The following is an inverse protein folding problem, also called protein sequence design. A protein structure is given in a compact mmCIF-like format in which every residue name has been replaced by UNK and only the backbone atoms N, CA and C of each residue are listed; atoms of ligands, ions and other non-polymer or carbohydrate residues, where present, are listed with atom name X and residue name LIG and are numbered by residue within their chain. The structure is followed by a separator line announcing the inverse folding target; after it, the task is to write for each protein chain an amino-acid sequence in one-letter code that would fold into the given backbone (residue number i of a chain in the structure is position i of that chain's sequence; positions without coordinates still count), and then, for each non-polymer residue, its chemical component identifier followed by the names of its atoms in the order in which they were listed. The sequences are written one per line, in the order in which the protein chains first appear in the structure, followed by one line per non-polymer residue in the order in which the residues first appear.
data_IF_606722270393
#
_entry.id   IF_606722270393
#
_cell.length_a   1.000
_cell.length_b   1.000
_cell.length_c   1.000
_cell.angle_alpha   90.00
_cell.angle_beta   90.00
_cell.angle_gamma   90.00
#
_symmetry.space_group_name_H-M   'P 1'
#
loop_
_entity.id
_entity.type
_entity.pdbx_description
1 polymer ?
#
# COMPACT_ATOMS: atom_id res chain seq x y z
N UNK A 1 5.55 -3.01 4.56
CA UNK A 1 6.24 -1.67 4.39
C UNK A 1 5.81 -0.55 4.86
N UNK A 2 6.41 0.62 5.19
CA UNK A 2 5.65 2.02 5.73
C UNK A 2 6.71 3.19 5.38
N UNK A 3 6.34 4.37 5.69
CA UNK A 3 7.66 5.76 4.85
C UNK A 3 8.58 5.86 6.51
N UNK A 4 8.16 5.55 7.29
CA UNK A 4 9.42 5.92 8.32
C UNK A 4 10.22 4.77 8.68
N UNK A 5 10.40 3.57 7.44
CA UNK A 5 11.18 2.60 7.15
C UNK A 5 11.59 2.64 5.87
N UNK A 6 11.74 3.91 5.15
CA UNK A 6 12.14 4.16 3.73
C UNK A 6 13.20 5.19 4.28
N UNK A 7 14.35 5.35 4.24
CA UNK A 7 15.36 6.15 4.88
C UNK A 7 16.40 7.03 3.33
N UNK A 8 16.06 8.50 3.41
CA UNK A 8 17.40 9.09 2.43
C UNK A 8 18.02 9.10 2.54
N UNK A 9 19.01 9.30 2.26
CA UNK A 9 20.64 9.80 2.11
C UNK A 9 21.00 10.73 2.12
N UNK A 10 21.67 12.13 2.93
CA UNK A 10 22.36 13.03 2.15
C UNK A 10 22.68 12.87 0.91
N UNK A 11 23.30 11.97 -0.01
CA UNK A 11 23.18 11.68 -1.27
C UNK A 11 22.01 11.34 -2.43
N UNK A 12 21.05 11.47 -1.34
CA UNK A 12 19.77 11.45 -2.66
C UNK A 12 19.28 9.85 -2.52
N UNK A 13 20.18 8.63 -1.86
CA UNK A 13 20.26 7.62 -2.15
C UNK A 13 18.79 6.78 -0.81
N UNK A 14 17.88 6.11 -1.55
CA UNK A 14 16.94 5.91 -0.64
C UNK A 14 17.52 4.50 -0.48
N UNK A 15 16.35 3.95 0.60
CA UNK A 15 17.10 2.60 1.33
C UNK A 15 15.77 1.82 2.61
N UNK A 16 15.55 0.58 2.27
CA UNK A 16 14.91 0.46 2.97
C UNK A 16 15.26 -0.66 4.31
N UNK A 17 14.71 -0.02 5.52
CA UNK A 17 15.08 -0.22 6.66
C UNK A 17 14.32 -0.58 8.19
N UNK A 18 14.72 -1.61 8.69
CA UNK A 18 14.05 -2.21 9.92
C UNK A 18 13.55 -3.52 9.50
N UNK A 19 13.95 -4.64 9.06
CA UNK A 19 13.94 -6.02 9.01
C UNK A 19 13.08 -6.78 9.69
N UNK A 20 13.36 -6.20 11.19
CA UNK A 20 12.71 -7.02 12.45
C UNK A 20 11.63 -7.57 12.17
N UNK A 21 10.30 -7.82 11.61
CA UNK A 21 9.25 -8.24 10.74
C UNK A 21 9.30 -9.27 9.59
N UNK A 22 10.42 -9.24 9.14
CA UNK A 22 10.98 -9.54 7.94
C UNK A 22 11.04 -11.11 8.16
N UNK A 23 10.62 -12.40 7.26
CA UNK A 23 10.87 -13.63 7.03
C UNK A 23 11.42 -14.38 5.58
N UNK A 24 12.48 -15.47 5.90
CA UNK A 24 12.30 -16.18 4.88
C UNK A 24 11.37 -16.76 4.02
N UNK A 25 11.00 -16.75 3.07
CA UNK A 25 9.92 -17.29 2.11
C UNK A 25 9.39 -19.16 2.41
N UNK A 26 10.54 -19.76 2.79
CA UNK A 26 10.41 -21.46 2.96
C UNK A 26 10.77 -21.86 4.18
N UNK A 27 10.59 -21.05 5.27
CA UNK A 27 10.69 -20.96 6.79
C UNK A 27 9.87 -21.75 7.78
N UNK A 28 8.77 -20.57 7.56
CA UNK A 28 7.53 -21.02 8.45
C UNK A 28 5.86 -20.26 7.88
N UNK A 29 5.19 -21.39 7.57
CA UNK A 29 3.91 -20.91 7.17
C UNK A 29 3.06 -20.12 7.67
N UNK A 30 3.51 -19.74 9.35
CA UNK A 30 2.36 -19.56 10.13
C UNK A 30 3.24 -18.27 10.66
N UNK A 31 2.42 -17.23 9.55
CA UNK A 31 2.82 -15.57 9.87
C UNK A 31 2.77 -15.11 11.44
N UNK A 32 3.27 -14.27 12.40
CA UNK A 32 2.61 -14.23 13.82
C UNK A 32 1.30 -12.79 13.49
N UNK A 33 0.66 -12.96 13.76
CA UNK A 33 -0.46 -11.52 13.49
C UNK A 33 0.16 -10.87 14.51
N UNK A 34 0.94 -9.69 13.62
CA UNK A 34 1.93 -8.38 14.27
C UNK A 34 1.48 -7.27 14.18
N UNK A 35 1.70 -7.01 15.40
CA UNK A 35 2.10 -4.99 15.80
C UNK A 35 3.00 -4.44 14.43
N UNK A 36 2.20 -4.08 13.52
CA UNK A 36 2.50 -3.02 12.56
C UNK A 36 1.65 -1.88 12.66
N UNK A 37 2.44 -0.41 12.01
CA UNK A 37 1.43 0.45 11.84
C UNK A 37 0.23 -0.02 10.95
N UNK A 38 -1.14 0.21 11.58
CA UNK A 38 -2.56 -0.25 11.44
C UNK A 38 -3.03 0.11 9.40
N UNK A 39 -2.09 1.46 9.22
CA UNK A 39 -2.24 1.92 7.99
C UNK A 39 -1.98 1.55 6.89
N UNK A 40 -0.67 0.62 6.72
CA UNK A 40 -0.34 -0.17 5.59
C UNK A 40 -0.72 -1.56 5.74
N UNK A 41 -1.84 -1.71 6.23
CA UNK A 41 -1.81 -3.22 6.52
C UNK A 41 -2.60 -3.66 5.13
N UNK A 42 -2.88 -4.66 4.16
CA UNK A 42 -3.51 -5.27 3.18
C UNK A 42 -4.92 -6.08 3.83
N UNK A 43 -5.75 -5.81 3.13
CA UNK A 43 -6.97 -6.33 3.49
C UNK A 43 -6.85 -8.42 3.96
N UNK A 44 -6.07 -8.93 3.10
CA UNK A 44 -5.39 -10.26 3.62
C UNK A 44 -5.27 -10.27 4.71
N UNK A 45 -4.13 -9.44 5.32
CA UNK A 45 -3.83 -9.58 6.44
C UNK A 45 -4.29 -8.89 7.37
N UNK A 46 -5.45 -7.94 7.20
CA UNK A 46 -6.41 -7.84 8.30
C UNK A 46 -7.30 -8.80 8.75
N UNK A 47 -7.25 -9.43 7.64
CA UNK A 47 -8.74 -10.86 7.64
C UNK A 47 -7.62 -12.31 8.13
N UNK A 48 -6.48 -12.07 8.29
CA UNK A 48 -5.85 -13.16 8.97
C UNK A 48 -5.96 -14.65 8.03
N UNK A 49 -5.86 -14.63 6.56
CA UNK A 49 -6.61 -15.36 5.42
C UNK A 49 -5.09 -17.05 5.38
N UNK A 50 -3.65 -16.39 6.36
CA UNK A 50 -3.14 -17.53 6.76
C UNK A 50 -2.26 -17.83 5.34
N UNK A 51 -2.51 -17.83 4.01
CA UNK A 51 -1.38 -17.37 2.83
C UNK A 51 -1.28 -16.35 2.61
N UNK A 52 -0.18 -16.03 2.99
CA UNK A 52 0.61 -14.48 3.12
C UNK A 52 1.95 -14.49 1.90
N UNK A 53 1.96 -13.84 1.40
CA UNK A 53 2.86 -13.84 -0.08
C UNK A 53 3.60 -12.18 -0.08
N UNK A 54 4.48 -12.01 -0.84
CA UNK A 54 5.20 -10.64 -1.29
C UNK A 54 4.54 -9.58 -1.53
N UNK A 55 2.78 -10.03 -2.01
CA UNK A 55 1.77 -8.96 -2.82
C UNK A 55 1.25 -8.19 -1.77
N UNK A 56 1.43 -8.73 -0.10
CA UNK A 56 1.07 -7.71 0.86
C UNK A 56 2.35 -6.18 0.50
N UNK A 57 3.47 -6.29 0.62
CA UNK A 57 4.08 -5.62 0.48
C UNK A 57 4.05 -4.77 -0.66
N UNK A 58 3.39 -5.31 -1.86
CA UNK A 58 3.62 -4.16 -2.95
C UNK A 58 1.80 -3.78 -2.69
N UNK A 59 1.17 -4.52 -1.54
CA UNK A 59 0.21 -3.31 -1.11
C UNK A 59 0.54 -2.03 -0.31
N UNK A 60 1.10 -2.18 -0.09
CA UNK A 60 1.74 -0.78 1.28
C UNK A 60 3.01 -0.28 0.45
N UNK A 61 3.07 -0.34 -0.65
CA UNK A 61 3.95 0.06 -1.94
C UNK A 61 3.01 0.84 -2.32
N UNK A 62 1.71 0.13 -2.84
CA UNK A 62 0.24 1.40 -3.35
C UNK A 62 -0.24 2.15 -2.65
N UNK A 63 -0.13 1.97 -1.35
CA UNK A 63 -0.59 3.16 -0.19
C UNK A 63 0.60 4.00 -0.23
N UNK A 64 2.25 3.95 0.14
CA UNK A 64 3.00 4.81 -0.16
C UNK A 64 3.19 5.45 -1.24
N UNK A 65 2.89 5.08 -2.45
CA UNK A 65 2.85 5.68 -3.32
C UNK A 65 1.67 6.91 -3.44
N UNK A 66 0.16 6.39 -3.29
CA UNK A 66 -1.04 6.83 -3.19
C UNK A 66 -0.63 8.14 -2.37
N UNK A 67 0.21 8.03 -0.83
CA UNK A 67 0.36 9.08 0.39
C UNK A 67 1.62 10.17 -0.52
N UNK A 68 2.61 9.56 -0.99
CA UNK A 68 2.87 10.78 -1.43
C UNK A 68 2.42 12.02 -2.66
N UNK A 69 1.31 11.95 -3.21
CA UNK A 69 0.74 12.41 -3.72
C UNK A 69 -0.61 13.50 -3.10
N UNK A 70 -0.91 12.69 -2.08
CA UNK A 70 -2.01 12.74 -1.34
C UNK A 70 -1.24 14.02 -0.34
N UNK A 71 -0.24 13.50 0.17
CA UNK A 71 0.76 14.07 1.53
C UNK A 71 -0.17 14.07 2.82
N UNK A 72 -1.24 13.17 2.67
CA UNK A 72 -2.01 12.46 3.85
C UNK A 72 -1.94 11.16 3.62
N UNK A 73 -2.48 10.59 5.58
CA UNK A 73 -2.76 8.96 4.31
C UNK A 73 -3.80 8.45 4.17
N UNK A 74 -3.86 7.50 2.62
CA UNK A 74 -5.22 7.07 2.07
C UNK A 74 -5.86 6.38 2.64
N UNK A 75 -5.84 5.89 3.68
CA UNK A 75 -6.75 4.85 4.65
C UNK A 75 -6.40 5.68 5.88
N UNK A 76 -8.07 6.49 6.50
CA UNK A 76 -8.10 7.23 7.46
C UNK A 76 -8.64 6.42 8.56
N UNK A 77 -7.96 6.68 9.76
CA UNK A 77 -8.57 5.95 11.09
C UNK A 77 -7.40 5.51 12.18
N UNK A 78 -8.30 5.50 13.21
CA UNK A 78 -6.90 5.02 14.56
C UNK A 78 -7.16 3.65 14.96
N UNK A 79 -8.39 3.19 14.24
CA UNK A 79 -8.71 2.03 14.79
C UNK A 79 -8.66 1.15 13.76
N UNK A 80 -8.69 -0.54 13.84
CA UNK A 80 -8.45 -1.31 12.15
C UNK A 80 -10.25 -0.80 11.99
N UNK A 81 -11.12 -0.94 12.41
CA UNK A 81 -12.12 -0.26 12.01
C UNK A 81 -12.48 0.38 11.62
N UNK A 82 -11.94 1.64 12.08
CA UNK A 82 -12.11 2.57 11.17
C UNK A 82 -11.09 2.95 10.08
N UNK A 83 -10.20 2.14 9.70
CA UNK A 83 -9.23 2.16 8.75
C UNK A 83 -10.08 1.28 7.89
N UNK A 84 -10.35 -0.34 8.24
CA UNK A 84 -11.60 -0.88 7.08
C UNK A 84 -12.28 -0.29 6.51
N UNK A 85 -13.24 0.49 7.17
CA UNK A 85 -14.67 1.91 6.84
C UNK A 85 -13.79 2.58 5.62
N UNK A 86 -12.32 3.03 6.00
CA UNK A 86 -11.87 4.16 4.73
C UNK A 86 -11.40 3.41 3.99
N UNK A 87 -11.00 1.98 3.92
CA UNK A 87 -10.49 1.24 3.14
C UNK A 87 -11.72 0.78 1.94
N UNK A 88 -12.81 0.72 2.47
CA UNK A 88 -13.66 0.06 1.86
C UNK A 88 -14.53 1.49 0.99
N UNK A 89 -14.42 2.21 1.25
CA UNK A 89 -14.88 4.11 0.99
C UNK A 89 -14.05 4.19 -0.07
N UNK A 90 -12.28 3.93 -0.14
CA UNK A 90 -11.53 4.16 -0.86
C UNK A 90 -11.47 3.22 -2.34
N UNK A 91 -11.46 1.83 -2.09
CA UNK A 91 -11.49 0.62 -2.99
C UNK A 91 -12.36 0.17 -3.51
N UNK A 92 -13.89 -0.13 -2.58
CA UNK A 92 -14.38 -0.90 -2.85
C UNK A 92 -15.45 -1.68 -1.63
N UNK A 93 -16.30 -2.03 -2.01
CA UNK A 93 -16.92 -3.58 -1.21
C UNK A 93 -15.87 -4.47 -0.85
N UNK A 94 -14.95 -4.79 0.12
CA UNK A 94 -14.38 -6.32 0.41
C UNK A 94 -15.56 -7.62 0.19
N UNK A 95 -15.49 -8.73 -0.25
CA UNK A 95 -16.35 -9.87 -0.43
C UNK A 95 -16.08 -10.95 -1.28
N UNK A 96 -16.64 -12.06 -1.03
CA UNK A 96 -15.76 -13.26 -1.56
C UNK A 96 -15.58 -13.57 -3.01
N UNK A 97 -16.05 -12.34 -3.82
CA UNK A 97 -15.78 -12.50 -5.04
C UNK A 97 -14.70 -11.55 -5.62
N UNK A 98 -13.71 -10.73 -5.16
CA UNK A 98 -12.89 -9.77 -5.02
C UNK A 98 -11.16 -10.30 -4.11
N UNK A 99 -12.07 -10.75 -3.10
CA UNK A 99 -11.16 -11.49 -2.04
C UNK A 99 -11.33 -12.74 -1.60
N UNK A 100 -11.37 -13.99 -2.22
CA UNK A 100 -11.66 -15.30 -1.72
C UNK A 100 -10.93 -15.37 -0.80
N UNK A 101 -12.36 -16.15 0.10
CA UNK A 101 -11.99 -16.88 1.46
C UNK A 101 -12.15 -15.57 2.58
N UNK A 102 -12.25 -14.51 2.02
CA UNK A 102 -12.30 -13.25 3.45
C UNK A 102 -13.60 -13.22 4.05
N UNK A 103 -15.08 -13.89 3.35
CA UNK A 103 -16.18 -13.87 4.62
C UNK A 103 -16.06 -15.32 5.10
N UNK A 104 -15.22 -16.20 5.04
CA UNK A 104 -14.81 -17.11 6.11
C UNK A 104 -14.15 -16.67 7.48
N UNK A 105 -13.37 -15.62 7.54
CA UNK A 105 -12.71 -15.19 8.39
C UNK A 105 -13.62 -14.17 9.61
N UNK A 106 -13.31 -14.76 10.89
CA UNK A 106 -13.82 -14.21 11.95
C UNK A 106 -13.57 -12.58 11.96
N UNK A 107 -12.54 -11.79 11.56
CA UNK A 107 -12.44 -10.65 11.71
C UNK A 107 -12.84 -9.61 10.70
N UNK A 108 -13.46 -10.62 9.26
CA UNK A 108 -14.54 -9.70 8.63
C UNK A 108 -15.83 -9.39 9.02
N UNK A 109 -16.42 -10.35 10.36
CA UNK A 109 -17.56 -10.09 10.93
C UNK A 109 -17.71 -8.41 11.18
N UNK A 110 -16.01 -8.52 12.16
CA UNK A 110 -16.30 -6.99 12.97
C UNK A 110 -15.43 -6.05 12.37
N UNK A 111 -14.78 -5.99 11.00
CA UNK A 111 -14.15 -5.33 10.30
C UNK A 111 -14.83 -4.95 9.01
N UNK A 112 -15.45 -5.47 8.01
CA UNK A 112 -15.82 -5.47 7.02
C UNK A 112 -17.44 -5.92 6.88
N UNK A 113 -18.17 -6.74 7.50
CA UNK A 113 -19.58 -7.36 7.29
C UNK A 113 -20.74 -5.80 7.09
N UNK A 114 -20.25 -4.84 7.92
CA UNK A 114 -21.32 -3.91 8.56
C UNK A 114 -20.81 -2.69 7.67
N UNK A 115 -19.85 -2.35 6.92
CA UNK A 115 -19.36 -1.45 6.37
C UNK A 115 -20.12 -1.21 5.14
N UNK A 116 -20.68 -0.02 4.92
CA UNK A 116 -21.62 0.51 3.65
C UNK A 116 -20.56 0.43 2.48
N UNK A 117 -20.59 0.02 1.53
CA UNK A 117 -20.05 0.51 0.24
C UNK A 117 -20.49 0.98 -0.20
N UNK A 118 -20.28 2.42 -1.28
CA UNK A 118 -20.63 3.27 -2.57
C UNK A 118 -19.72 2.60 -3.54
N UNK A 119 -19.62 3.43 -4.99
CA UNK A 119 -18.66 3.57 -5.79
C UNK A 119 -17.50 3.25 -5.04
N UNK A 120 -16.11 2.79 -5.60
CA UNK A 120 -14.65 3.16 -5.31
C UNK A 120 -14.54 4.84 -5.62
N UNK A 121 -13.67 5.43 -4.31
CA UNK A 121 -13.35 6.83 -4.73
C UNK A 121 -12.17 6.96 -5.02
N UNK A 122 -10.92 6.20 -5.14
CA UNK A 122 -9.90 5.97 -5.52
C UNK A 122 -9.05 6.92 -6.73
N UNK A 123 -9.79 6.53 -7.36
CA UNK A 123 -9.11 7.44 -8.83
C UNK A 123 -9.73 8.73 -8.63
N UNK A 124 -10.22 9.10 -8.12
CA UNK A 124 -11.18 10.33 -8.34
C UNK A 124 -10.53 10.93 -7.00
N UNK A 125 -9.62 10.58 -5.71
CA UNK A 125 -8.86 11.45 -4.86
C UNK A 125 -7.59 11.50 -5.14
N UNK A 126 -7.09 10.57 -6.31
CA UNK A 126 -5.88 10.90 -6.59
C UNK A 126 -5.70 11.91 -7.92
N UNK A 127 -7.01 11.64 -8.76
CA UNK A 127 -6.76 13.12 -9.86
C UNK A 127 -7.12 14.09 -9.37
N UNK A 128 -7.74 14.34 -8.03
CA UNK A 128 -7.96 15.76 -7.08
C UNK A 128 -6.42 16.16 -6.68
N UNK A 129 -5.30 15.19 -6.59
CA UNK A 129 -3.73 15.73 -6.09
C UNK A 129 -2.83 15.48 -6.74
N UNK A 130 -3.08 15.92 -8.36
CA UNK A 130 -2.16 16.07 -9.70
C UNK A 130 -1.33 14.65 -9.94
N UNK A 131 -1.94 13.75 -9.12
CA UNK A 131 -1.58 12.62 -9.78
C UNK A 131 -1.58 12.34 -11.25
N UNK A 132 -0.75 11.79 -12.25
CA UNK A 132 -0.48 11.80 -13.48
C UNK A 132 -1.71 10.37 -13.64
N UNK A 133 -1.93 10.06 -14.79
CA UNK A 133 -3.22 8.95 -15.30
C UNK A 133 -1.84 7.35 -14.90
N UNK A 134 -0.95 7.57 -15.68
CA UNK A 134 0.12 6.64 -15.41
C UNK A 134 0.57 6.10 -13.43
N UNK A 135 0.29 7.05 -12.87
CA UNK A 135 0.50 6.80 -11.53
C UNK A 135 -0.65 6.13 -10.77
N UNK A 136 -1.72 6.87 -11.13
CA UNK A 136 -3.09 6.18 -10.66
C UNK A 136 -2.80 4.99 -11.11
N UNK A 137 -3.03 4.49 -12.12
CA UNK A 137 -3.13 3.29 -12.82
C UNK A 137 -2.21 1.91 -12.00
N UNK A 138 -1.02 2.89 -11.80
CA UNK A 138 -0.14 1.48 -11.28
C UNK A 138 -0.48 1.60 -9.66
N UNK A 139 -0.76 2.63 -9.15
CA UNK A 139 -0.81 2.30 -7.26
C UNK A 139 -2.50 1.88 -7.34
N UNK A 140 -3.25 1.73 -8.28
CA UNK A 140 -4.56 1.23 -8.68
C UNK A 140 -4.48 -0.56 -8.32
N UNK A 141 -3.45 -0.94 -9.62
CA UNK A 141 -2.67 -2.25 -9.37
C UNK A 141 -2.48 -2.50 -8.25
N UNK A 142 -1.11 -1.37 -7.57
CA UNK A 142 -0.82 -2.10 -6.16
C UNK A 142 -1.73 -2.44 -4.91
N UNK A 143 -2.52 -1.87 -5.14
CA UNK A 143 -4.06 -1.88 -4.60
C UNK A 143 -5.15 -2.67 -4.59
N UNK A 144 -4.74 -3.61 -5.58
CA UNK A 144 -5.60 -4.72 -6.00
C UNK A 144 -5.93 -5.46 -4.64
N UNK A 145 -8.02 -5.43 -4.33
CA UNK A 145 -7.97 -6.13 -2.90
C UNK A 145 -7.21 -7.73 -3.39
N UNK A 146 -7.73 -8.23 -4.26
CA UNK A 146 -7.13 -9.86 -4.33
C UNK A 146 -5.31 -10.05 -4.59
N UNK A 147 -4.32 -10.30 -3.49
CA UNK A 147 -3.35 -10.31 -3.47
C UNK A 147 -2.93 -10.86 -4.83
N UNK A 148 -3.19 -11.46 -5.63
CA UNK A 148 -2.89 -12.71 -6.85
C UNK A 148 -2.85 -11.51 -7.72
N UNK A 149 -3.75 -10.79 -7.49
CA UNK A 149 -4.23 -9.83 -9.46
C UNK A 149 -3.13 -8.45 -8.96
N UNK A 150 -2.33 -8.51 -7.51
CA UNK A 150 -0.92 -7.35 -7.71
C UNK A 150 0.49 -8.02 -8.58
N UNK A 151 1.11 -6.62 -9.11
CA UNK A 151 2.47 -6.91 -10.00
C UNK A 151 2.79 -7.17 -8.88
N UNK A 152 4.33 -8.28 -9.03
CA UNK A 152 5.55 -8.47 -8.30
C UNK A 152 6.30 -7.34 -8.27
N UNK A 153 7.61 -7.32 -7.43
CA UNK A 153 8.16 -5.79 -7.85
C UNK A 153 8.73 -5.57 -9.30
N UNK A 154 9.31 -6.26 -9.88
CA UNK A 154 9.78 -6.12 -10.97
C UNK A 154 9.40 -6.38 -11.88
N UNK A 155 8.10 -6.35 -12.06
CA UNK A 155 6.26 -6.25 -13.41
C UNK A 155 6.19 -4.75 -13.04
N UNK A 156 5.91 -4.60 -11.84
CA UNK A 156 5.57 -3.50 -11.60
C UNK A 156 6.47 -1.82 -11.86
N UNK A 157 7.95 -2.60 -11.55
CA UNK A 157 8.76 -1.25 -12.77
C UNK A 157 8.64 -1.58 -14.22
N UNK A 158 7.94 -2.22 -14.66
CA UNK A 158 7.51 -1.71 -16.42
C UNK A 158 6.30 -1.26 -16.48
N UNK A 159 5.81 -0.77 -15.81
CA UNK A 159 4.32 0.13 -15.84
C UNK A 159 4.34 1.44 -16.42
N UNK A 160 3.54 2.07 -16.85
CA UNK A 160 3.58 2.95 -17.77
C UNK A 160 4.32 4.46 -17.17
N UNK A 161 3.93 4.57 -15.74
CA UNK A 161 4.95 5.11 -14.84
C UNK A 161 6.24 5.27 -15.01
N UNK A 162 6.97 4.12 -14.97
CA UNK A 162 8.10 4.53 -14.80
C UNK A 162 9.05 4.55 -16.00
N UNK A 163 8.33 4.38 -17.39
CA UNK A 163 8.82 4.10 -19.01
C UNK A 163 8.44 5.68 -19.44
N UNK A 164 7.21 6.19 -19.34
CA UNK A 164 6.79 6.96 -19.77
C UNK A 164 7.95 8.06 -19.54
N UNK A 165 7.56 9.19 -20.34
CA UNK A 165 7.77 10.44 -20.41
C UNK A 165 7.34 11.80 -19.09
N UNK A 166 7.44 12.64 -18.08
CA UNK A 166 8.81 12.69 -18.13
C UNK A 166 9.15 11.82 -17.31
N UNK A 167 10.42 11.35 -17.67
CA UNK A 167 11.87 10.20 -16.75
C UNK A 167 11.83 11.01 -15.29
N UNK A 168 12.09 10.26 -14.00
CA UNK A 168 12.18 10.63 -13.10
C UNK A 168 14.37 11.40 -13.53
N UNK A 169 14.82 12.76 -13.24
CA UNK A 169 16.53 12.79 -13.29
C UNK A 169 17.21 12.58 -12.71
N UNK A 170 16.71 11.42 -11.64
CA UNK A 170 17.32 10.98 -10.48
C UNK A 170 17.70 11.84 -9.51
N UNK A 171 17.71 13.00 -9.46
CA UNK A 171 18.51 13.85 -8.59
C UNK A 171 17.00 14.38 -7.61
N UNK A 172 16.90 13.96 -6.72
CA UNK A 172 16.11 14.33 -4.90
C UNK A 172 16.60 15.48 -4.41
N UNK A 173 18.23 15.58 -4.35
CA UNK A 173 18.66 16.46 -3.96
C UNK A 173 18.32 17.79 -3.68
N UNK A 174 17.70 18.30 -4.62
CA UNK A 174 16.89 19.65 -4.40
C UNK A 174 15.61 19.59 -3.62
N UNK A 175 14.83 18.00 -3.17
CA UNK A 175 13.99 18.04 -2.51
C UNK A 175 14.28 17.76 -0.96
N UNK A 176 15.30 17.93 -0.73
CA UNK A 176 15.72 17.53 0.68
C UNK A 176 15.59 18.65 1.66
N UNK A 177 15.29 18.56 3.15
CA UNK A 177 15.62 19.23 3.69
C UNK A 177 17.01 20.59 3.79
N UNK A 178 17.21 21.71 3.33
CA UNK A 178 18.52 22.33 3.27
C UNK A 178 19.14 22.26 4.62
N UNK A 179 18.72 21.98 5.87
CA UNK A 179 19.39 21.68 7.10
C UNK A 179 20.51 20.81 7.43
N UNK A 180 20.06 19.40 6.22
CA UNK A 180 20.85 18.52 6.40
C UNK A 180 22.39 18.88 5.87
N UNK A 181 22.61 20.30 5.28
CA UNK A 181 23.86 20.74 5.11
C UNK A 181 24.19 19.93 3.64
N UNK A 182 23.38 19.99 2.65
CA UNK A 182 23.37 19.42 0.98
C UNK A 182 24.05 20.50 0.59
N UNK A 183 24.73 20.83 -0.40
CA UNK A 183 25.16 21.70 -1.08
C UNK A 183 24.41 21.90 -2.21
#
# INVERSE_FOLDING_TARGET
MKPTNILIGRDGLVKIADFGLSRLKNIEDRYTPYIGTKGYMAPEIMLELGKYNEGFDMFAAGIILSEIYLREFLFKGETLTSIAKSMVRILGKINNRNLPGSQESEQYVHLFSKVRSGAPQFRKVLSNCFASEDGIDLAEKLLAINPAERPKANEALKYPYFVNSPQPDGNILPLLPRSWGIP
#
